data_IF_160853307681
#
_entry.id   IF_160853307681
#
_cell.length_a   1.000
_cell.length_b   1.000
_cell.length_c   1.000
_cell.angle_alpha   90.00
_cell.angle_beta   90.00
_cell.angle_gamma   90.00
#
_symmetry.space_group_name_H-M   'P 1'
#
loop_
_entity.id
_entity.type
_entity.pdbx_description
1 polymer ?
#
# COMPACT_ATOMS: atom_id res chain seq x y z
N UNK A 1 10.46 9.14 8.43
CA UNK A 1 10.53 10.24 7.94
C UNK A 1 9.41 10.95 8.84
N UNK A 2 8.65 12.36 8.35
CA UNK A 2 7.36 12.64 9.42
C UNK A 2 6.73 12.95 7.93
N UNK A 3 5.22 12.46 8.39
CA UNK A 3 3.92 12.66 7.75
C UNK A 3 3.76 14.50 7.79
N UNK A 4 2.39 14.50 7.01
CA UNK A 4 2.07 15.69 7.37
C UNK A 4 0.45 16.03 7.93
N UNK A 5 0.64 16.26 9.42
CA UNK A 5 -0.66 16.76 9.91
C UNK A 5 -1.60 17.47 9.02
N UNK A 6 -2.68 16.45 8.46
CA UNK A 6 -3.42 17.51 7.73
C UNK A 6 -4.60 18.22 8.44
N UNK A 7 -4.88 18.09 9.50
CA UNK A 7 -5.33 18.90 10.19
C UNK A 7 -5.47 20.48 10.86
N UNK A 8 -3.64 20.42 10.62
CA UNK A 8 -3.21 22.18 10.33
C UNK A 8 -3.13 22.24 8.91
N UNK A 9 -4.14 23.93 8.93
CA UNK A 9 -4.24 24.28 7.19
C UNK A 9 -3.31 24.15 6.73
N UNK A 10 -1.91 24.58 7.03
CA UNK A 10 -0.88 24.97 6.66
C UNK A 10 -0.25 23.68 5.98
N UNK A 11 -0.34 22.30 6.46
CA UNK A 11 -0.72 21.46 5.58
C UNK A 11 -0.53 21.30 4.19
N UNK A 12 -2.13 21.81 3.91
CA UNK A 12 -2.41 21.93 2.81
C UNK A 12 -2.34 22.72 1.72
N UNK A 13 -1.46 23.89 2.20
CA UNK A 13 -0.90 24.84 1.45
C UNK A 13 0.69 24.42 1.17
N UNK A 14 1.03 23.66 1.99
CA UNK A 14 2.37 23.16 1.44
C UNK A 14 2.41 21.92 0.40
N UNK A 15 1.42 21.27 0.37
CA UNK A 15 1.00 20.52 -0.96
C UNK A 15 0.90 20.84 -1.68
N UNK A 16 0.01 22.47 -2.01
CA UNK A 16 -0.81 22.90 -2.95
C UNK A 16 0.61 23.27 -3.66
N UNK A 17 1.40 24.23 -2.95
CA UNK A 17 2.73 24.93 -3.59
C UNK A 17 3.69 23.89 -4.16
N UNK A 18 3.79 22.82 -3.45
CA UNK A 18 4.62 20.96 -4.46
C UNK A 18 3.99 21.21 -5.67
N UNK A 19 2.54 20.47 -5.78
CA UNK A 19 1.91 20.61 -6.47
C UNK A 19 1.56 22.17 -8.34
N UNK A 20 1.62 23.02 -6.78
CA UNK A 20 2.19 24.45 -8.22
C UNK A 20 3.70 24.18 -8.86
N UNK A 21 4.07 23.83 -8.29
CA UNK A 21 5.47 24.09 -8.83
C UNK A 21 5.50 22.49 -9.89
N UNK A 22 5.09 20.89 -9.81
CA UNK A 22 4.90 20.17 -10.34
C UNK A 22 4.23 20.71 -11.67
N UNK A 23 3.14 21.24 -11.52
CA UNK A 23 2.27 21.78 -12.80
C UNK A 23 3.07 22.16 -13.46
N UNK A 24 3.95 23.69 -13.04
CA UNK A 24 4.66 24.21 -13.73
C UNK A 24 6.14 23.74 -14.91
N UNK A 25 6.43 22.77 -13.94
CA UNK A 25 6.95 21.52 -14.60
C UNK A 25 6.90 20.56 -15.62
N UNK A 26 5.24 20.47 -15.83
CA UNK A 26 4.32 19.91 -16.66
C UNK A 26 4.88 18.43 -16.47
N UNK A 27 4.55 17.89 -15.31
CA UNK A 27 4.56 16.83 -14.27
C UNK A 27 2.91 16.35 -14.86
N UNK A 28 3.00 15.14 -15.74
CA UNK A 28 1.44 14.22 -15.43
C UNK A 28 1.50 13.39 -14.92
N UNK A 29 2.38 12.53 -13.92
CA UNK A 29 2.13 11.30 -13.28
C UNK A 29 2.96 11.95 -11.63
N UNK A 30 2.27 11.30 -10.54
CA UNK A 30 3.10 11.52 -9.24
C UNK A 30 2.52 10.04 -8.46
N UNK A 31 3.91 9.90 -8.36
CA UNK A 31 4.06 8.17 -7.61
C UNK A 31 4.64 8.59 -6.06
N UNK A 32 3.23 8.82 -4.99
CA UNK A 32 3.71 8.91 -3.72
C UNK A 32 3.82 8.21 -2.88
N UNK A 33 4.93 7.83 -1.97
CA UNK A 33 5.41 7.04 -1.60
C UNK A 33 5.32 6.98 0.13
N UNK A 34 5.35 5.97 0.89
CA UNK A 34 5.00 5.52 2.47
C UNK A 34 3.61 6.10 2.84
N UNK A 35 2.57 6.01 2.00
CA UNK A 35 1.44 6.71 1.88
C UNK A 35 0.22 5.37 2.38
N UNK A 36 0.63 4.19 1.56
CA UNK A 36 -0.47 3.45 1.61
C UNK A 36 0.21 2.23 2.54
N UNK A 37 1.52 1.75 3.61
CA UNK A 37 1.65 0.88 4.01
C UNK A 37 3.02 0.99 4.69
N UNK A 38 2.79 0.80 5.76
CA UNK A 38 2.07 -0.42 6.83
C UNK A 38 1.49 0.35 7.44
N UNK A 39 1.72 1.86 7.21
CA UNK A 39 0.09 2.34 7.77
C UNK A 39 -0.69 3.49 6.74
N UNK A 40 -1.81 3.36 6.59
CA UNK A 40 -2.48 3.68 5.55
C UNK A 40 -2.57 5.16 6.19
N UNK A 41 -2.14 6.33 5.26
CA UNK A 41 -2.34 7.29 5.51
C UNK A 41 -3.42 8.38 4.58
N UNK A 42 -4.29 8.14 5.39
CA UNK A 42 -5.98 8.62 5.01
C UNK A 42 -6.07 10.39 4.43
N UNK A 43 -5.96 10.74 5.36
CA UNK A 43 -5.89 12.41 5.08
C UNK A 43 -4.77 13.27 4.10
N UNK A 44 -3.62 12.10 3.86
CA UNK A 44 -2.65 12.98 2.97
C UNK A 44 -2.89 12.43 1.71
N UNK A 45 -3.63 11.25 1.31
CA UNK A 45 -4.19 10.72 0.30
C UNK A 45 -5.39 11.82 -0.33
N UNK A 46 -6.18 12.11 0.65
CA UNK A 46 -6.83 13.29 0.01
C UNK A 46 -6.60 14.68 0.03
N UNK A 47 -5.68 14.82 0.75
CA UNK A 47 -4.47 16.02 0.59
C UNK A 47 -4.12 16.12 -0.73
N UNK A 48 -3.11 15.05 -1.47
CA UNK A 48 -2.57 15.18 -2.82
C UNK A 48 -3.45 15.22 -3.65
N UNK A 49 -5.21 14.30 -3.71
CA UNK A 49 -5.45 14.52 -4.63
C UNK A 49 -6.39 16.32 -4.67
N UNK A 50 -6.73 16.66 -3.55
CA UNK A 50 -6.69 18.13 -3.87
C UNK A 50 -5.68 18.95 -4.67
N UNK A 51 -4.67 18.88 -3.84
CA UNK A 51 -3.62 19.71 -4.77
C UNK A 51 -3.57 19.37 -5.79
N UNK A 52 -3.11 18.24 -6.24
CA UNK A 52 -3.84 17.53 -7.86
C UNK A 52 -4.90 18.57 -8.49
N UNK A 53 -5.80 18.63 -8.04
CA UNK A 53 -7.35 19.38 -8.65
C UNK A 53 -6.91 21.16 -8.32
N UNK A 54 -5.96 21.51 -7.54
CA UNK A 54 -5.76 22.99 -7.20
C UNK A 54 -5.15 23.85 -8.20
N UNK A 55 -3.78 22.25 -8.76
CA UNK A 55 -2.86 22.76 -9.70
C UNK A 55 -2.87 23.27 -10.57
N UNK A 56 -4.56 22.67 -11.04
CA UNK A 56 -5.13 23.43 -12.40
C UNK A 56 -4.46 22.11 -13.67
N UNK A 57 -3.34 21.41 -13.47
CA UNK A 57 -3.20 20.52 -14.21
C UNK A 57 -3.71 19.01 -14.52
N UNK A 58 -4.24 18.26 -15.27
CA UNK A 58 -4.16 17.18 -14.80
C UNK A 58 -2.88 15.94 -14.76
N UNK A 59 -2.83 15.58 -13.25
CA UNK A 59 -2.06 14.25 -12.65
C UNK A 59 -2.55 13.00 -12.79
N UNK A 60 -1.84 11.88 -12.79
CA UNK A 60 -2.02 10.85 -12.65
C UNK A 60 -1.49 10.85 -10.80
N UNK A 61 -2.50 9.84 -10.04
CA UNK A 61 -1.98 9.68 -8.89
C UNK A 61 -1.70 8.01 -8.18
N UNK A 62 -0.41 7.96 -8.14
CA UNK A 62 -0.13 6.55 -7.91
C UNK A 62 0.40 6.09 -6.11
N UNK A 63 0.11 5.24 -5.48
CA UNK A 63 0.32 5.36 -4.26
C UNK A 63 1.00 4.03 -4.19
N UNK A 64 2.11 4.11 -2.92
CA UNK A 64 3.26 3.01 -2.65
C UNK A 64 3.54 3.30 -1.19
N UNK A 65 3.41 2.37 -0.43
CA UNK A 65 4.36 0.96 -0.69
C UNK A 65 2.85 0.10 -0.27
N UNK A 66 3.20 -1.31 -1.48
CA UNK A 66 1.99 -2.12 -0.85
C UNK A 66 2.43 -2.92 0.72
N UNK A 67 1.34 -3.74 0.55
CA UNK A 67 -0.04 -4.19 0.29
C UNK A 67 -0.83 -2.67 1.21
N UNK A 68 -1.73 -1.96 -0.14
CA UNK A 68 -2.62 -1.21 0.45
C UNK A 68 -3.48 -1.74 1.11
N UNK A 69 -4.16 -1.68 1.96
CA UNK A 69 -5.19 -2.62 2.64
C UNK A 69 -6.71 -2.52 2.35
N UNK A 70 -7.41 -3.71 2.22
CA UNK A 70 -8.51 -4.07 1.51
C UNK A 70 -9.36 -3.32 2.21
N UNK A 71 -9.34 -2.94 3.37
CA UNK A 71 -10.63 -1.91 4.40
C UNK A 71 -10.44 -1.04 3.99
N UNK A 72 -9.46 -0.62 3.10
CA UNK A 72 -9.18 1.04 2.46
C UNK A 72 -9.31 1.23 1.18
N UNK A 73 -10.43 0.15 0.38
CA UNK A 73 -10.31 0.06 -1.11
C UNK A 73 -10.94 0.66 -1.69
N UNK A 74 -12.57 1.04 -0.97
CA UNK A 74 -13.49 2.25 -1.60
C UNK A 74 -12.51 3.26 -1.14
N UNK A 75 -12.21 3.85 -0.78
CA UNK A 75 -12.08 5.12 -0.30
C UNK A 75 -9.79 5.36 -1.14
N UNK A 76 -9.14 4.48 -1.43
CA UNK A 76 -8.15 4.51 -2.29
C UNK A 76 -8.96 4.92 -4.30
N UNK A 77 -10.05 3.73 -4.43
CA UNK A 77 -10.47 3.93 -5.61
C UNK A 77 -10.78 5.38 -6.02
N UNK A 78 -11.52 5.83 -4.75
CA UNK A 78 -12.59 7.27 -4.90
C UNK A 78 -11.55 7.93 -5.12
N UNK A 79 -9.86 8.15 -4.43
CA UNK A 79 -9.03 9.39 -4.77
C UNK A 79 -7.89 8.87 -5.22
N UNK A 80 -7.72 7.55 -5.95
CA UNK A 80 -6.12 7.71 -6.42
C UNK A 80 -6.27 7.20 -8.05
N UNK A 81 -5.52 7.15 -8.74
CA UNK A 81 -5.66 6.48 -10.06
C UNK A 81 -5.33 4.96 -10.14
N UNK A 82 -4.44 4.45 -9.36
CA UNK A 82 -3.57 3.65 -8.87
C UNK A 82 -3.08 3.03 -7.14
N UNK A 83 -2.96 2.02 -7.06
CA UNK A 83 -2.24 1.54 -5.65
C UNK A 83 -1.15 0.08 -6.12
N UNK A 84 -0.38 0.10 -4.89
CA UNK A 84 0.20 -1.34 -5.03
C UNK A 84 -0.44 -1.87 -4.30
N UNK A 85 -0.69 -3.48 -4.51
CA UNK A 85 -1.43 -4.53 -4.14
C UNK A 85 -0.05 -5.41 -3.45
N UNK A 86 0.94 -5.06 -3.56
CA UNK A 86 2.42 -6.25 -3.11
C UNK A 86 3.51 -4.91 -2.74
N UNK A 87 4.34 -5.43 -1.96
CA UNK A 87 5.21 -4.47 -1.60
C UNK A 87 6.47 -4.64 -2.80
N UNK A 88 7.36 -3.98 -2.97
CA UNK A 88 8.70 -3.54 -4.14
C UNK A 88 8.37 -4.90 -4.66
N UNK A 89 8.12 -5.08 -6.23
CA UNK A 89 8.65 -6.11 -6.38
C UNK A 89 9.87 -6.41 -7.30
N UNK A 90 10.38 -7.39 -6.37
CA UNK A 90 11.68 -7.61 -6.93
C UNK A 90 12.23 -9.16 -8.22
N UNK A 91 13.07 -9.31 -8.76
CA UNK A 91 13.50 -10.51 -9.60
C UNK A 91 14.00 -11.38 -8.74
N UNK A 92 13.44 -11.40 -7.69
CA UNK A 92 14.12 -12.34 -6.51
C UNK A 92 12.87 -14.06 -6.42
N UNK A 93 13.41 -14.64 -7.50
CA UNK A 93 13.19 -16.10 -7.45
C UNK A 93 13.33 -17.28 -6.44
N UNK A 94 14.09 -16.73 -5.27
CA UNK A 94 14.35 -17.25 -4.65
C UNK A 94 13.41 -18.41 -3.85
N UNK A 95 13.54 -20.23 -3.90
CA UNK A 95 12.17 -20.93 -3.53
C UNK A 95 12.15 -20.69 -1.95
N UNK A 96 10.82 -19.55 -1.68
CA UNK A 96 10.47 -19.62 -0.31
C UNK A 96 9.85 -20.91 -0.38
N UNK A 97 9.94 -21.97 0.87
CA UNK A 97 9.69 -22.78 0.97
C UNK A 97 8.45 -22.93 0.61
N UNK A 98 7.99 -24.39 0.56
CA UNK A 98 6.61 -24.95 -0.33
C UNK A 98 5.79 -24.10 1.20
N UNK A 99 4.93 -23.49 1.65
CA UNK A 99 3.64 -23.67 2.38
C UNK A 99 3.27 -24.81 2.54
N UNK A 100 4.10 -25.66 3.29
CA UNK A 100 3.56 -27.18 4.28
C UNK A 100 2.39 -26.55 4.49
N UNK A 101 1.03 -27.55 4.12
CA UNK A 101 -0.43 -27.17 5.17
C UNK A 101 0.08 -27.84 6.61
N UNK A 102 0.11 -27.43 7.54
CA UNK A 102 -0.15 -27.17 8.56
C UNK A 102 -1.67 -28.33 9.17
N UNK A 103 -0.88 -29.87 8.26
CA UNK A 103 -1.51 -30.98 8.70
C UNK A 103 -0.53 -31.09 9.95
N UNK A 104 -1.35 -31.12 11.25
CA UNK A 104 -1.05 -31.89 12.56
C UNK A 104 -1.38 -33.01 12.04
N UNK A 105 -0.22 -34.14 11.69
CA UNK A 105 0.01 -35.26 12.22
C UNK A 105 -0.45 -35.22 13.84
N UNK A 106 -1.59 -35.93 13.94
CA UNK A 106 -1.43 -36.23 15.36
C UNK A 106 -0.22 -37.97 15.62
N UNK A 107 -0.24 -38.13 16.76
CA UNK A 107 0.78 -39.51 17.05
C UNK A 107 0.24 -40.59 15.72
N UNK A 108 0.70 -41.18 15.42
CA UNK A 108 0.51 -42.44 15.07
C UNK A 108 -0.06 -43.52 15.72
N UNK A 109 -1.24 -44.14 15.44
CA UNK A 109 -1.65 -45.12 16.22
C UNK A 109 -0.57 -46.35 16.78
N UNK A 110 -0.14 -46.80 17.78
CA UNK A 110 0.78 -47.90 17.74
C UNK A 110 -0.03 -49.17 17.80
N UNK A 111 0.48 -49.69 16.66
CA UNK A 111 0.36 -51.05 16.12
C UNK A 111 0.49 -52.68 17.51
N UNK A 112 -1.02 -52.62 18.02
CA UNK A 112 -1.00 -53.52 19.11
C UNK A 112 -2.10 -54.37 18.14
N UNK A 113 -1.45 -55.57 17.58
CA UNK A 113 -1.99 -57.02 17.71
C UNK A 113 -1.10 -57.60 16.91
N UNK A 114 -0.42 -58.89 17.16
CA UNK A 114 -0.42 -60.15 17.65
C UNK A 114 0.61 -61.09 18.07
N UNK A 115 0.88 -60.60 19.91
CA UNK A 115 1.78 -62.35 19.96
C UNK A 115 0.87 -63.46 20.98
N UNK A 116 0.57 -64.42 20.84
CA UNK A 116 0.15 -65.43 21.15
C UNK A 116 -0.44 -66.52 20.60
N UNK A 117 0.22 -67.53 20.98
CA UNK A 117 -0.42 -69.04 20.65
C UNK A 117 -0.61 -69.09 22.24
#
# INVERSE_FOLDING_TARGET
MWGLNMANTCAQAYLDSVFQLFAAWGVDFVKVDDIAAPTYRQAEVEGYRLAIQRSGRPMVLSLSPGPTPLASASHVQANAHMWRIVNDLWDNFSPRRPVRPTAQLGPAPSDRRLARP
#
